data_IF_775824827025
#
_entry.id   IF_775824827025
#
_cell.length_a   1.000
_cell.length_b   1.000
_cell.length_c   1.000
_cell.angle_alpha   90.00
_cell.angle_beta   90.00
_cell.angle_gamma   90.00
#
_symmetry.space_group_name_H-M   'P 1'
#
loop_
_entity.id
_entity.type
_entity.pdbx_description
1 polymer ?
#
# COMPACT_ATOMS: atom_id res chain seq x y z
N UNK A 1 1.55 24.41 1.01
CA UNK A 1 1.12 23.61 -0.04
C UNK A 1 0.81 22.66 0.67
N UNK A 2 -0.27 21.87 0.47
CA UNK A 2 -0.47 19.68 0.82
C UNK A 2 -0.20 19.35 -0.20
N UNK A 3 -0.05 18.10 -0.49
CA UNK A 3 0.06 17.01 -1.54
C UNK A 3 -0.80 16.08 -0.76
N UNK A 4 -1.30 15.30 -1.72
CA UNK A 4 -2.21 13.91 -1.18
C UNK A 4 -2.10 13.37 -2.30
N UNK A 5 -1.78 12.13 -1.17
CA UNK A 5 -1.19 10.56 -2.23
C UNK A 5 -2.38 9.67 -2.43
N UNK A 6 -2.59 9.42 -3.45
CA UNK A 6 -3.52 7.82 -3.31
C UNK A 6 -2.80 6.98 -3.44
N UNK A 7 -3.63 5.94 -2.63
CA UNK A 7 -2.79 4.34 -2.73
C UNK A 7 -3.61 3.28 -3.63
N UNK A 8 -2.83 3.03 -4.43
CA UNK A 8 -3.78 1.95 -5.48
C UNK A 8 -2.55 0.70 -5.17
N UNK A 9 -3.12 -0.09 -4.33
CA UNK A 9 -2.63 -1.88 -4.11
C UNK A 9 -3.37 -2.49 -5.04
N UNK A 10 -2.43 -3.35 -5.78
CA UNK A 10 -3.15 -4.30 -6.80
C UNK A 10 -2.96 -5.48 -6.17
N UNK A 11 -4.32 -5.78 -6.00
CA UNK A 11 -4.21 -7.30 -4.88
C UNK A 11 -4.61 -8.26 -6.38
N UNK A 12 -4.35 -9.20 -6.02
CA UNK A 12 -5.40 -10.52 -6.91
C UNK A 12 -6.07 -11.19 -6.20
N UNK A 13 -5.85 -11.13 -4.50
CA UNK A 13 -6.74 -11.49 -3.49
C UNK A 13 -7.88 -10.72 -3.32
N UNK A 14 -8.92 -10.61 -3.72
CA UNK A 14 -10.51 -10.15 -3.62
C UNK A 14 -10.95 -11.46 -3.72
N UNK A 15 -11.93 -11.13 -2.64
CA UNK A 15 -13.21 -11.92 -2.32
C UNK A 15 -13.59 -12.48 -3.18
N UNK A 16 -13.93 -12.22 -4.28
CA UNK A 16 -14.55 -11.80 -5.27
C UNK A 16 -13.81 -12.43 -7.06
N UNK A 17 -14.40 -13.64 -7.29
CA UNK A 17 -13.85 -14.41 -8.94
C UNK A 17 -13.18 -13.34 -9.40
N UNK A 18 -14.49 -12.51 -9.89
CA UNK A 18 -13.80 -11.39 -11.16
C UNK A 18 -12.96 -10.72 -11.15
N UNK A 19 -11.85 -10.44 -9.78
CA UNK A 19 -11.15 -9.47 -9.81
C UNK A 19 -9.48 -10.05 -9.46
N UNK A 20 -9.43 -11.42 -9.70
CA UNK A 20 -8.61 -12.29 -9.83
C UNK A 20 -7.40 -12.43 -11.02
N UNK A 21 -8.18 -10.86 -12.01
CA UNK A 21 -7.12 -10.46 -12.66
C UNK A 21 -6.05 -9.00 -12.94
N UNK A 22 -5.48 -8.79 -12.61
CA UNK A 22 -4.95 -7.78 -12.79
C UNK A 22 -4.98 -7.36 -14.11
N UNK A 23 -6.45 -7.05 -14.57
CA UNK A 23 -6.79 -5.89 -15.44
C UNK A 23 -6.17 -4.76 -15.36
N UNK A 24 -5.48 -4.13 -16.17
CA UNK A 24 -4.84 -3.14 -16.46
C UNK A 24 -5.59 -1.57 -16.50
N UNK A 25 -6.46 -1.97 -17.63
CA UNK A 25 -7.60 -1.26 -17.51
C UNK A 25 -8.04 -0.86 -15.92
N UNK A 26 -9.11 -1.94 -15.79
CA UNK A 26 -9.42 -1.71 -14.23
C UNK A 26 -8.48 -0.73 -13.40
N UNK A 27 -7.01 -1.20 -13.11
CA UNK A 27 -6.12 -0.22 -12.17
C UNK A 27 -6.10 1.02 -12.91
N UNK A 28 -5.69 1.40 -14.51
CA UNK A 28 -5.81 2.84 -14.85
C UNK A 28 -6.75 3.56 -14.60
N UNK A 29 -8.14 2.87 -14.48
CA UNK A 29 -9.37 3.18 -13.91
C UNK A 29 -9.76 3.63 -12.88
N UNK A 30 -9.00 2.89 -11.90
CA UNK A 30 -9.27 3.26 -11.04
C UNK A 30 -8.03 4.43 -10.02
N UNK A 31 -6.84 4.78 -11.18
CA UNK A 31 -6.33 5.79 -10.54
C UNK A 31 -6.93 6.99 -11.49
N UNK A 32 -7.61 6.85 -12.10
CA UNK A 32 -8.19 8.20 -12.51
C UNK A 32 -9.21 8.86 -11.94
N UNK A 33 -9.57 7.59 -11.04
CA UNK A 33 -11.21 7.91 -10.48
C UNK A 33 -10.47 9.04 -9.12
N UNK A 34 -9.22 8.32 -8.92
CA UNK A 34 -8.60 8.70 -7.23
C UNK A 34 -8.21 9.79 -7.93
N UNK A 35 -7.53 10.56 -9.02
CA UNK A 35 -7.15 11.92 -9.30
C UNK A 35 -8.33 12.92 -9.25
N UNK A 36 -9.47 12.38 -9.92
CA UNK A 36 -10.73 12.77 -10.13
C UNK A 36 -11.57 13.40 -8.93
N UNK A 37 -10.90 12.70 -8.16
CA UNK A 37 -11.65 12.50 -6.32
C UNK A 37 -10.67 14.26 -5.52
N UNK A 38 -9.30 14.42 -6.20
CA UNK A 38 -8.63 15.13 -6.15
C UNK A 38 -7.21 14.82 -5.09
N UNK A 39 -6.62 13.46 -5.59
CA UNK A 39 -5.51 13.29 -5.72
C UNK A 39 -4.83 13.62 -6.34
N UNK A 40 -3.88 14.10 -5.69
CA UNK A 40 -2.71 14.86 -6.62
C UNK A 40 -1.31 13.82 -7.20
N UNK A 41 -1.25 12.40 -6.98
CA UNK A 41 -0.55 11.95 -7.27
C UNK A 41 -1.37 10.49 -7.03
N UNK A 42 -0.86 9.59 -7.86
CA UNK A 42 -1.11 8.16 -7.15
C UNK A 42 -0.08 7.03 -7.20
N UNK A 43 -0.02 6.80 -5.83
CA UNK A 43 1.36 5.35 -5.18
C UNK A 43 0.83 4.08 -5.49
N UNK A 44 1.08 3.98 -7.11
CA UNK A 44 0.74 1.91 -7.20
C UNK A 44 1.77 1.05 -6.57
N UNK A 45 1.64 -0.17 -6.21
CA UNK A 45 2.18 -1.24 -5.80
C UNK A 45 1.34 -2.13 -5.52
N UNK A 46 2.27 -3.18 -4.66
CA UNK A 46 2.12 -4.50 -4.84
C UNK A 46 1.18 -5.01 -3.78
N UNK A 47 0.64 -5.85 -3.42
CA UNK A 47 -0.61 -6.12 -2.60
C UNK A 47 -0.33 -5.86 -1.19
N UNK A 48 -0.82 -5.47 -0.23
CA UNK A 48 -0.89 -4.83 1.01
C UNK A 48 -0.22 -6.03 1.73
N UNK A 49 1.03 -6.20 2.14
CA UNK A 49 1.27 -7.11 2.97
C UNK A 49 0.56 -7.06 4.87
N UNK A 50 -0.88 -7.96 4.75
CA UNK A 50 -1.48 -7.80 6.12
C UNK A 50 -0.40 -8.47 6.97
N UNK A 51 0.40 -7.96 7.61
CA UNK A 51 1.06 -8.13 9.37
C UNK A 51 -0.23 -9.19 9.62
N UNK A 52 -0.46 -10.51 10.09
CA UNK A 52 -0.54 -10.68 11.68
C UNK A 52 0.38 -10.42 12.65
N UNK A 53 -0.17 -9.81 13.66
CA UNK A 53 0.15 -9.71 14.84
C UNK A 53 1.94 -10.06 15.34
N UNK A 54 2.81 -9.57 14.23
CA UNK A 54 4.72 -9.27 15.06
C UNK A 54 4.62 -8.30 15.39
N UNK A 55 4.34 -8.15 16.79
CA UNK A 55 5.16 -7.71 18.00
C UNK A 55 6.12 -7.61 17.45
N UNK A 56 7.23 -6.79 16.91
CA UNK A 56 8.63 -6.44 16.85
C UNK A 56 9.14 -6.09 18.02
N UNK A 57 9.41 -7.23 18.57
CA UNK A 57 10.55 -7.18 19.99
C UNK A 57 10.93 -5.70 19.61
N UNK A 58 11.39 -4.74 20.69
CA UNK A 58 12.36 -3.57 20.02
C UNK A 58 13.76 -4.15 20.58
N UNK A 59 14.41 -3.93 19.17
CA UNK A 59 15.89 -4.29 19.23
C UNK A 59 16.23 -3.82 20.89
N UNK A 60 17.25 -4.65 21.46
CA UNK A 60 18.08 -3.87 22.44
C UNK A 60 18.71 -3.42 22.07
N UNK A 61 18.71 -2.08 22.20
CA UNK A 61 19.90 -1.17 22.21
C UNK A 61 20.91 -1.58 23.33
N UNK A 62 21.73 -2.90 22.62
CA UNK A 62 23.01 -2.72 23.80
C UNK A 62 23.83 -1.95 24.04
N UNK A 63 23.91 -1.04 24.75
CA UNK A 63 24.21 -0.16 25.49
C UNK A 63 26.02 -0.05 25.08
N UNK A 64 26.39 1.08 24.38
CA UNK A 64 27.73 1.55 24.37
C UNK A 64 27.88 1.42 25.81
N UNK A 65 28.35 0.70 26.66
CA UNK A 65 29.31 0.85 27.54
C UNK A 65 30.82 0.39 27.44
N UNK A 66 31.85 1.23 26.63
CA UNK A 66 32.99 2.16 27.47
C UNK A 66 32.85 1.56 28.66
N UNK A 67 34.04 -0.06 28.85
CA UNK A 67 35.47 0.30 29.74
C UNK A 67 36.15 -0.57 28.62
#
# INVERSE_FOLDING_TARGET
MVTVFGILNLTEDSFFDESRRLDPAGAVTAAIEMLRVGSDVVDVGPPAIRTRGLYRRPMRSDVLRRS
#
